data_IF_474631372372
#
_entry.id   IF_474631372372
#
_cell.length_a   1.000
_cell.length_b   1.000
_cell.length_c   1.000
_cell.angle_alpha   90.00
_cell.angle_beta   90.00
_cell.angle_gamma   90.00
#
_symmetry.space_group_name_H-M   'P 1'
#
loop_
_entity.id
_entity.type
_entity.pdbx_description
1 polymer ?
#
# COMPACT_ATOMS: atom_id res chain seq x y z
N UNK A 1 48.77 -12.28 -32.80
CA UNK A 1 48.89 -11.68 -31.68
C UNK A 1 47.37 -10.65 -32.23
N UNK A 2 46.36 -11.03 -32.82
CA UNK A 2 45.35 -10.34 -32.67
C UNK A 2 43.95 -10.76 -31.72
N UNK A 3 44.23 -11.75 -30.95
CA UNK A 3 42.88 -12.87 -30.39
C UNK A 3 42.74 -12.72 -29.23
N UNK A 4 44.12 -12.21 -28.31
CA UNK A 4 44.13 -11.48 -26.92
C UNK A 4 43.20 -10.03 -26.62
N UNK A 5 42.81 -9.07 -27.70
CA UNK A 5 42.05 -8.18 -26.80
C UNK A 5 40.76 -8.36 -26.99
N UNK A 6 39.63 -9.26 -27.31
CA UNK A 6 38.06 -9.35 -27.49
C UNK A 6 38.39 -9.74 -26.10
N UNK A 7 38.63 -10.70 -25.10
CA UNK A 7 38.33 -11.81 -24.12
C UNK A 7 38.36 -10.78 -23.19
N UNK A 8 38.78 -9.23 -22.73
CA UNK A 8 38.87 -8.91 -21.38
C UNK A 8 37.79 -7.94 -22.19
N UNK A 9 37.25 -7.46 -23.31
CA UNK A 9 35.82 -6.61 -23.18
C UNK A 9 34.74 -7.63 -22.72
N UNK A 10 34.65 -9.01 -22.64
CA UNK A 10 33.47 -9.37 -22.05
C UNK A 10 33.48 -9.39 -20.66
N UNK A 11 34.18 -9.53 -19.73
CA UNK A 11 34.52 -9.33 -18.44
C UNK A 11 34.10 -8.30 -17.56
N UNK A 12 33.72 -7.39 -18.48
CA UNK A 12 33.14 -5.83 -17.57
C UNK A 12 31.75 -5.61 -17.85
N UNK A 13 31.14 -6.68 -18.01
CA UNK A 13 29.58 -6.35 -18.10
C UNK A 13 28.71 -6.97 -16.70
N UNK A 14 29.56 -8.16 -15.74
CA UNK A 14 28.72 -8.33 -14.89
C UNK A 14 29.33 -7.53 -13.32
N UNK A 15 29.29 -6.54 -13.41
CA UNK A 15 29.24 -5.64 -12.44
C UNK A 15 28.84 -4.13 -12.59
N UNK A 16 27.89 -3.84 -12.36
CA UNK A 16 27.32 -2.34 -11.54
C UNK A 16 26.01 -2.07 -11.64
N UNK A 17 25.17 -3.26 -11.87
CA UNK A 17 23.54 -2.80 -10.77
C UNK A 17 22.98 -3.93 -10.21
N UNK A 18 23.79 -3.76 -9.10
CA UNK A 18 22.54 -4.70 -8.24
C UNK A 18 21.48 -3.78 -7.94
N UNK A 19 20.83 -4.10 -9.24
CA UNK A 19 19.38 -3.82 -9.07
C UNK A 19 18.69 -4.30 -7.47
N UNK A 20 18.59 -3.17 -6.52
CA UNK A 20 18.00 -3.35 -4.52
C UNK A 20 16.99 -4.39 -5.38
N UNK A 21 17.11 -5.17 -5.03
CA UNK A 21 15.76 -7.04 -5.01
C UNK A 21 14.66 -6.51 -4.05
N UNK A 22 13.50 -6.32 -5.05
CA UNK A 22 12.07 -6.16 -3.93
C UNK A 22 12.19 -7.33 -3.16
N UNK A 23 12.25 -6.91 -1.78
CA UNK A 23 11.98 -8.06 -0.75
C UNK A 23 10.99 -8.07 -0.28
N UNK A 24 10.03 -8.25 0.17
CA UNK A 24 8.78 -8.21 1.15
C UNK A 24 9.55 -7.79 2.98
N UNK A 25 10.55 -8.28 3.10
CA UNK A 25 11.19 -7.52 4.43
C UNK A 25 11.43 -6.29 4.54
N UNK A 26 12.39 -5.88 3.20
CA UNK A 26 12.80 -4.62 3.21
C UNK A 26 11.37 -3.97 3.00
N UNK A 27 10.38 -4.37 2.42
CA UNK A 27 8.98 -2.99 1.87
C UNK A 27 8.26 -3.17 3.38
N UNK A 28 8.05 -3.92 3.78
CA UNK A 28 7.79 -3.89 5.61
C UNK A 28 8.37 -3.30 6.47
N UNK A 29 9.52 -3.21 6.52
CA UNK A 29 10.62 -2.35 7.02
C UNK A 29 10.24 -0.89 6.84
N UNK A 30 10.05 -0.81 5.62
CA UNK A 30 10.24 0.75 4.86
C UNK A 30 8.77 1.20 5.35
N UNK A 31 7.64 0.36 4.98
CA UNK A 31 6.35 0.36 5.17
C UNK A 31 6.31 1.25 7.13
N UNK A 32 6.64 0.27 7.94
CA UNK A 32 6.91 0.25 9.29
C UNK A 32 7.06 2.10 9.76
N UNK A 33 7.74 2.31 8.90
CA UNK A 33 8.61 3.47 9.79
C UNK A 33 8.06 4.72 8.89
N UNK A 34 7.32 4.56 7.63
CA UNK A 34 6.22 5.35 6.76
C UNK A 34 5.10 6.73 7.46
N UNK A 35 5.42 6.71 8.55
CA UNK A 35 4.05 7.26 9.29
C UNK A 35 4.41 9.03 8.48
N UNK A 36 5.50 9.13 8.44
CA UNK A 36 5.75 10.42 7.64
C UNK A 36 5.46 10.61 6.41
N UNK A 37 4.96 9.59 5.98
CA UNK A 37 4.47 9.86 4.26
C UNK A 37 3.77 9.27 3.64
N UNK A 38 3.33 8.19 4.38
CA UNK A 38 1.82 7.08 4.63
C UNK A 38 0.39 8.34 3.55
N UNK A 39 0.36 7.41 2.77
CA UNK A 39 -1.39 7.98 2.27
C UNK A 39 -2.06 6.79 2.15
N UNK A 40 -3.36 6.51 2.83
CA UNK A 40 -3.97 5.15 2.32
C UNK A 40 -5.07 5.50 1.85
N UNK A 41 -5.50 4.24 1.03
CA UNK A 41 -6.96 4.08 0.37
C UNK A 41 -7.42 3.03 0.78
N UNK A 42 -9.29 2.95 1.48
CA UNK A 42 -10.13 2.04 1.19
C UNK A 42 -10.62 1.75 0.43
N UNK A 43 -10.58 0.94 -0.57
CA UNK A 43 -11.39 0.58 -1.79
C UNK A 43 -12.38 -0.52 -1.51
N UNK A 44 -13.55 -0.33 -1.35
CA UNK A 44 -14.55 -1.27 -1.59
C UNK A 44 -14.75 -2.27 -3.48
N UNK A 45 -14.20 -3.06 -3.54
CA UNK A 45 -14.42 -3.60 -5.01
C UNK A 45 -15.97 -3.53 -5.61
N UNK A 46 -16.81 -4.02 -5.19
CA UNK A 46 -17.67 -3.78 -4.86
C UNK A 46 -18.76 -2.44 -5.48
N UNK A 47 -18.14 -1.95 -5.16
CA UNK A 47 -18.53 -0.34 -5.45
C UNK A 47 -17.66 0.56 -5.66
N UNK A 48 -18.12 2.04 -6.91
CA UNK A 48 -17.05 2.59 -6.68
C UNK A 48 -16.71 3.81 -5.75
N UNK A 49 -17.12 3.13 -4.64
CA UNK A 49 -16.54 4.18 -3.48
C UNK A 49 -15.33 3.33 -2.84
N UNK A 50 -15.04 4.66 -2.25
CA UNK A 50 -13.29 4.76 -1.46
C UNK A 50 -13.59 5.38 -0.61
N UNK A 51 -12.24 5.26 0.27
CA UNK A 51 -11.91 6.28 1.50
C UNK A 51 -10.44 6.31 0.97
N UNK A 52 -10.13 8.06 0.56
CA UNK A 52 -8.81 8.43 0.73
C UNK A 52 -8.47 8.85 1.82
N UNK A 53 -7.14 9.22 2.24
CA UNK A 53 -6.67 9.25 3.75
C UNK A 53 -5.04 9.49 3.00
N UNK A 54 -5.16 10.90 3.09
CA UNK A 54 -3.95 11.76 2.42
C UNK A 54 -3.03 12.75 3.22
N UNK A 55 -2.20 13.08 3.63
CA UNK A 55 -1.34 13.53 3.63
C UNK A 55 -0.73 14.47 2.76
N UNK A 56 -0.97 15.98 3.33
CA UNK A 56 -0.54 17.41 2.60
C UNK A 56 -1.21 17.13 1.35
N UNK A 57 -2.38 16.65 1.38
CA UNK A 57 -2.61 16.90 -0.25
C UNK A 57 -3.79 18.22 0.06
N UNK A 58 -3.93 19.02 -1.21
CA UNK A 58 -4.71 20.12 -1.58
C UNK A 58 -5.75 19.99 -1.72
N UNK A 59 -6.97 20.12 -0.95
CA UNK A 59 -8.75 19.56 -0.48
C UNK A 59 -8.44 20.78 -1.86
N UNK A 60 -8.81 20.42 -3.30
CA UNK A 60 -9.49 21.51 -3.82
C UNK A 60 -10.79 21.55 -3.60
N UNK A 61 -11.80 20.88 -3.61
CA UNK A 61 -13.13 20.80 -2.75
C UNK A 61 -13.41 20.04 -1.90
N UNK A 62 -13.43 20.24 -0.69
CA UNK A 62 -13.84 19.34 0.71
C UNK A 62 -15.11 18.24 0.64
N UNK A 63 -16.34 19.80 0.32
CA UNK A 63 -17.66 19.36 0.37
C UNK A 63 -17.98 18.38 -0.79
N UNK A 64 -17.27 18.28 -1.89
CA UNK A 64 -17.53 17.55 -3.02
C UNK A 64 -16.74 16.51 -2.66
N UNK A 65 -16.22 16.23 -2.39
CA UNK A 65 -14.65 15.46 -1.99
C UNK A 65 -14.47 14.48 -0.94
N UNK A 66 -15.33 14.65 0.28
CA UNK A 66 -15.45 14.66 1.67
C UNK A 66 -14.79 13.45 2.02
N UNK A 67 -14.37 11.80 0.99
CA UNK A 67 -14.03 10.65 1.66
C UNK A 67 -12.84 10.69 1.23
N UNK A 68 -11.85 11.37 -0.11
CA UNK A 68 -11.33 10.86 -0.87
C UNK A 68 -10.26 11.65 -0.14
N UNK A 69 -10.06 12.48 0.15
CA UNK A 69 -8.94 13.31 0.96
C UNK A 69 -9.24 13.73 2.46
N UNK A 70 -9.47 12.96 3.01
CA UNK A 70 -9.17 12.74 4.56
C UNK A 70 -8.16 13.07 4.65
N UNK A 71 -7.66 14.27 5.84
CA UNK A 71 -6.33 14.65 6.12
C UNK A 71 -5.87 13.90 7.28
N UNK A 72 -4.62 13.23 7.49
CA UNK A 72 -3.74 12.40 8.15
C UNK A 72 -2.57 13.45 8.45
N UNK A 73 -2.16 12.42 9.70
CA UNK A 73 -0.69 13.21 10.02
C UNK A 73 0.34 12.37 10.11
N UNK A 74 1.37 12.19 10.76
CA UNK A 74 1.95 11.34 10.87
C UNK A 74 1.79 10.54 11.91
N UNK A 75 0.99 10.91 13.45
CA UNK A 75 0.46 10.34 14.29
C UNK A 75 -0.35 9.20 14.29
N UNK A 76 -1.24 9.83 13.93
CA UNK A 76 -2.41 9.10 12.84
C UNK A 76 -2.25 8.03 11.59
N UNK A 77 -1.20 8.25 10.88
CA UNK A 77 -0.36 7.02 10.42
C UNK A 77 0.04 5.98 10.88
N UNK A 78 1.14 5.81 12.02
CA UNK A 78 1.34 5.50 12.73
C UNK A 78 0.44 4.35 13.31
N UNK A 79 -1.19 5.05 14.08
CA UNK A 79 -2.21 4.24 14.64
C UNK A 79 -2.56 3.07 13.61
N UNK A 80 -2.55 3.78 12.07
CA UNK A 80 -2.89 3.14 10.82
C UNK A 80 -1.88 1.57 10.70
N UNK A 81 -0.80 2.07 10.72
CA UNK A 81 0.28 1.11 10.88
C UNK A 81 -0.45 -0.09 12.28
N UNK A 82 -0.15 0.19 13.14
CA UNK A 82 -0.82 0.02 14.47
C UNK A 82 -2.12 -1.14 14.52
N UNK A 83 -3.27 -0.61 13.58
CA UNK A 83 -4.07 -1.20 13.61
C UNK A 83 -3.63 -2.24 12.46
N UNK A 84 -3.37 -1.82 11.29
CA UNK A 84 -2.85 -3.35 10.15
C UNK A 84 -2.43 -3.98 10.51
N UNK A 85 -1.08 -3.99 11.85
CA UNK A 85 -0.42 -5.00 12.64
C UNK A 85 -1.06 -5.62 13.35
N UNK A 86 -2.16 -4.98 14.22
CA UNK A 86 -3.45 -5.44 15.24
C UNK A 86 -4.13 -7.05 14.58
N UNK A 87 -4.29 -6.53 13.14
CA UNK A 87 -5.36 -7.65 12.47
C UNK A 87 -4.77 -8.19 11.59
N UNK A 88 -3.37 -8.54 11.83
CA UNK A 88 -2.35 -9.71 11.11
C UNK A 88 -2.68 -8.98 9.54
N UNK A 89 -2.69 -8.03 9.24
CA UNK A 89 -2.70 -7.66 7.60
C UNK A 89 -1.35 -7.21 7.20
N UNK A 90 -0.11 -6.79 7.34
CA UNK A 90 1.06 -6.79 6.96
C UNK A 90 1.79 -7.94 7.25
N UNK A 91 1.42 -9.24 6.97
CA UNK A 91 1.99 -10.74 7.31
C UNK A 91 2.50 -11.10 5.60
N UNK A 92 1.24 -10.46 4.52
CA UNK A 92 1.65 -10.28 2.91
C UNK A 92 1.46 -8.91 2.70
N UNK A 93 2.10 -8.39 1.64
CA UNK A 93 2.38 -7.52 0.94
C UNK A 93 2.41 -7.86 -0.42
N UNK A 94 1.65 -6.54 -1.37
CA UNK A 94 1.37 -7.36 -2.55
C UNK A 94 1.57 -6.06 -3.22
N UNK A 95 2.26 -5.71 -4.60
CA UNK A 95 2.34 -4.98 -5.23
C UNK A 95 1.67 -5.24 -6.98
N UNK A 96 1.31 -4.09 -7.73
CA UNK A 96 1.27 -4.31 -8.97
C UNK A 96 2.08 -4.57 -10.00
N UNK A 97 2.22 -5.25 -10.97
CA UNK A 97 2.91 -6.19 -11.73
C UNK A 97 2.49 -5.96 -12.67
N UNK A 98 2.66 -5.03 -13.75
CA UNK A 98 1.93 -5.78 -15.55
C UNK A 98 0.30 -6.18 -14.84
N UNK A 99 -0.66 -5.33 -14.44
CA UNK A 99 -1.66 -5.62 -13.67
C UNK A 99 -2.07 -7.04 -13.05
N UNK A 100 -1.12 -7.59 -12.22
CA UNK A 100 -1.37 -8.61 -11.73
C UNK A 100 -0.94 -8.13 -10.26
N UNK A 101 -1.66 -8.02 -9.13
CA UNK A 101 -1.86 -7.43 -7.88
C UNK A 101 -0.91 -9.05 -7.03
N UNK A 102 0.86 -8.72 -7.16
CA UNK A 102 1.73 -10.09 -7.39
C UNK A 102 1.92 -10.24 -5.55
N UNK A 103 2.24 -11.31 -4.86
CA UNK A 103 2.78 -11.31 -2.85
C UNK A 103 3.98 -11.30 -3.19
N UNK A 104 4.45 -10.12 -2.29
CA UNK A 104 6.45 -9.75 -2.28
C UNK A 104 6.68 -10.99 -1.83
N UNK A 105 6.43 -12.31 -1.03
CA UNK A 105 6.56 -13.27 -0.33
C UNK A 105 6.36 -14.54 -1.25
N UNK A 106 5.55 -14.57 -2.37
CA UNK A 106 5.11 -16.07 -2.79
C UNK A 106 4.54 -15.76 -4.28
N UNK A 107 4.48 -17.05 -4.89
CA UNK A 107 3.62 -16.78 -6.57
C UNK A 107 2.16 -16.76 -6.08
N UNK A 108 1.64 -15.89 -5.79
CA UNK A 108 0.32 -15.68 -5.05
C UNK A 108 -0.17 -14.42 -5.75
N UNK A 109 -1.39 -13.93 -6.66
CA UNK A 109 -2.22 -13.10 -6.56
C UNK A 109 -3.14 -13.10 -6.10
N UNK A 110 -4.00 -11.57 -5.80
CA UNK A 110 -5.06 -11.69 -5.82
C UNK A 110 -5.72 -10.82 -6.56
N UNK A 111 -7.00 -11.14 -6.98
CA UNK A 111 -8.20 -10.16 -7.50
C UNK A 111 -8.83 -9.08 -7.09
N UNK A 112 -8.55 -7.96 -7.16
CA UNK A 112 -9.34 -6.84 -6.16
C UNK A 112 -11.28 -7.67 -5.73
N UNK A 113 -11.51 -7.70 -7.17
CA UNK A 113 -13.37 -8.53 -6.65
C UNK A 113 -13.25 -9.61 -6.16
N UNK A 114 -11.97 -10.38 -5.85
CA UNK A 114 -12.34 -11.26 -5.12
C UNK A 114 -12.29 -11.38 -3.04
N UNK A 115 -12.20 -9.61 -3.14
CA UNK A 115 -11.60 -8.81 -1.94
C UNK A 115 -13.38 -8.41 -1.32
N UNK A 116 -13.26 -8.26 -0.06
CA UNK A 116 -14.28 -7.22 0.87
C UNK A 116 -14.36 -5.98 0.72
N UNK A 117 -12.96 -6.13 0.91
CA UNK A 117 -12.07 -4.15 0.95
C UNK A 117 -10.45 -4.81 0.42
N UNK A 118 -9.78 -3.84 -0.12
CA UNK A 118 -8.38 -4.24 -0.02
C UNK A 118 -8.24 -2.68 0.06
N UNK A 119 -6.63 -2.40 1.12
CA UNK A 119 -6.03 -0.79 0.79
C UNK A 119 -5.13 -0.87 -0.07
N UNK A 120 -4.94 0.12 -0.37
CA UNK A 120 -3.46 0.82 -1.11
C UNK A 120 -2.45 1.94 -0.09
N UNK A 121 -1.72 0.99 0.33
CA UNK A 121 -0.59 1.82 1.23
C UNK A 121 0.68 2.61 0.42
N UNK A 122 0.51 4.23 0.23
CA UNK A 122 1.43 4.97 -0.81
C UNK A 122 2.06 5.69 0.22
N UNK A 123 3.86 5.30 -0.17
CA UNK A 123 4.76 5.74 1.04
C UNK A 123 5.91 5.83 0.51
N UNK A 124 7.10 6.76 0.72
CA UNK A 124 8.31 7.61 0.84
C UNK A 124 9.46 6.15 0.71
N UNK A 125 9.87 5.70 0.46
CA UNK A 125 11.10 4.62 1.01
C UNK A 125 12.55 5.30 0.42
N UNK A 126 13.17 5.11 1.63
CA UNK A 126 14.39 5.12 0.96
C UNK A 126 15.48 4.58 0.12
N UNK A 127 15.32 3.53 -0.56
CA UNK A 127 16.13 2.93 -1.16
C UNK A 127 15.13 2.41 -2.86
N UNK A 128 14.19 2.50 -2.89
CA UNK A 128 12.77 2.10 -4.11
C UNK A 128 11.83 3.54 -4.32
N UNK A 129 12.60 4.54 -3.84
CA UNK A 129 11.43 5.91 -4.48
C UNK A 129 10.27 5.91 -3.70
N UNK A 130 8.97 5.88 -4.69
CA UNK A 130 7.47 6.20 -4.14
C UNK A 130 7.20 4.24 -4.24
N UNK A 131 6.53 4.04 -3.25
CA UNK A 131 6.02 2.82 -3.66
C UNK A 131 4.69 2.57 -3.19
N UNK A 132 3.77 1.50 -4.07
CA UNK A 132 2.25 1.21 -3.98
C UNK A 132 2.39 -0.08 -3.22
N UNK A 133 1.73 -0.53 -1.67
CA UNK A 133 1.52 -1.95 -1.62
C UNK A 133 -0.14 -2.00 -1.18
N UNK A 134 -0.79 -2.85 -1.69
CA UNK A 134 -2.05 -3.58 -1.83
C UNK A 134 -2.09 -4.77 -0.52
N UNK A 135 -2.95 -4.74 0.48
CA UNK A 135 -3.39 -4.95 1.12
C UNK A 135 -5.00 -5.73 1.41
N UNK A 136 -5.38 -6.93 1.03
CA UNK A 136 -6.80 -7.71 0.47
C UNK A 136 -7.37 -7.86 2.35
N UNK A 137 -8.65 -8.15 2.38
CA UNK A 137 -9.31 -8.57 3.38
C UNK A 137 -10.70 -9.26 2.40
N UNK A 138 -10.30 -10.48 2.98
CA UNK A 138 -11.38 -11.44 2.06
C UNK A 138 -12.50 -11.85 2.77
N UNK A 139 -12.52 -11.36 4.37
CA UNK A 139 -13.53 -11.56 5.54
C UNK A 139 -14.38 -10.57 5.51
N UNK A 140 -15.59 -10.41 5.13
CA UNK A 140 -16.44 -9.39 5.50
C UNK A 140 -16.46 -8.71 7.20
N UNK A 141 -16.41 -9.72 8.38
CA UNK A 141 -16.36 -9.49 9.41
C UNK A 141 -14.93 -8.78 9.62
N UNK A 142 -13.54 -9.28 9.19
CA UNK A 142 -12.50 -8.68 9.70
C UNK A 142 -12.38 -6.65 8.56
N UNK A 143 -13.03 -7.05 7.68
CA UNK A 143 -12.98 -5.87 6.80
C UNK A 143 -14.12 -4.77 7.61
N UNK A 144 -15.29 -5.41 8.00
CA UNK A 144 -16.15 -4.06 9.19
C UNK A 144 -14.80 -4.35 10.58
N UNK A 145 -14.36 -5.19 11.00
CA UNK A 145 -13.90 -4.48 12.37
C UNK A 145 -12.69 -3.45 12.20
N UNK A 146 -11.45 -3.76 10.76
CA UNK A 146 -10.82 -3.20 10.69
C UNK A 146 -11.58 -1.69 10.31
N UNK A 147 -12.29 -1.59 9.57
CA UNK A 147 -12.96 0.09 9.58
C UNK A 147 -13.37 0.44 10.57
N UNK A 148 -14.23 -0.12 11.60
CA UNK A 148 -14.29 0.57 12.37
C UNK A 148 -13.06 0.50 13.56
N UNK A 149 -12.06 0.40 13.79
CA UNK A 149 -10.99 0.86 14.35
C UNK A 149 -10.03 1.68 13.75
N UNK A 150 -10.23 1.94 12.26
CA UNK A 150 -9.60 3.08 11.45
C UNK A 150 -10.69 4.75 11.97
N UNK A 151 -12.02 3.78 12.06
CA UNK A 151 -13.29 5.27 11.94
C UNK A 151 -12.62 5.58 13.32
N UNK A 152 -12.21 4.92 14.03
CA UNK A 152 -11.92 5.97 15.66
C UNK A 152 -10.84 6.94 16.01
N UNK A 153 -9.85 6.60 14.81
CA UNK A 153 -8.98 7.86 14.30
C UNK A 153 -9.11 8.88 13.77
N UNK A 154 -10.10 9.37 13.37
CA UNK A 154 -10.95 10.17 12.26
C UNK A 154 -12.00 10.76 12.59
N UNK A 155 -12.59 11.88 11.75
CA UNK A 155 -13.56 12.69 12.40
C UNK A 155 -14.96 12.66 11.36
N UNK A 156 -14.15 12.07 10.54
CA UNK A 156 -15.29 11.62 9.08
C UNK A 156 -16.48 10.72 9.59
N UNK A 157 -17.21 10.38 10.12
CA UNK A 157 -18.28 9.66 10.63
C UNK A 157 -18.76 9.02 9.98
N UNK A 158 -19.28 10.12 8.34
CA UNK A 158 -20.02 9.66 7.85
C UNK A 158 -19.54 8.79 6.75
N UNK A 159 -18.08 8.96 6.45
CA UNK A 159 -17.40 7.85 5.15
C UNK A 159 -17.36 6.44 5.60
N UNK A 160 -16.19 6.14 6.74
CA UNK A 160 -16.88 5.54 7.43
C UNK A 160 -17.87 4.72 7.44
N UNK A 161 -18.86 4.96 7.85
CA UNK A 161 -20.29 4.40 7.87
C UNK A 161 -20.82 4.01 6.63
N UNK A 162 -20.46 4.75 5.48
CA UNK A 162 -21.02 4.50 4.19
C UNK A 162 -20.41 3.49 3.98
N UNK A 163 -18.56 3.43 4.06
CA UNK A 163 -17.71 2.26 3.49
C UNK A 163 -18.39 1.08 4.07
N UNK A 164 -19.07 1.04 5.06
CA UNK A 164 -19.03 -0.07 6.47
C UNK A 164 -20.57 -0.78 5.76
N UNK A 165 -21.37 -0.07 4.96
CA UNK A 165 -22.34 -0.14 4.55
C UNK A 165 -22.82 -0.99 2.73
N UNK A 166 -21.32 -0.97 2.45
CA UNK A 166 -21.23 -1.13 1.07
C UNK A 166 -20.31 -2.47 0.89
N UNK A 167 -19.73 -2.93 2.37
CA UNK A 167 -19.05 -4.32 3.05
C UNK A 167 -20.26 -4.91 3.15
#
# INVERSE_FOLDING_TARGET
MRILIYTILFLTFSQSFSQKTLSFENILAELEKSSESLNTTLISPKSDFYIGITKDAIVENPELNSCIDIETNEKKNEQIIGILKKHNLLDKLYVEIENEYSDLSSDKIFKPTETELYLELFFKTKGFGIMSCFVPVFEKKKAKELICDLDKIFDYKYCFKKLKRKI
#
